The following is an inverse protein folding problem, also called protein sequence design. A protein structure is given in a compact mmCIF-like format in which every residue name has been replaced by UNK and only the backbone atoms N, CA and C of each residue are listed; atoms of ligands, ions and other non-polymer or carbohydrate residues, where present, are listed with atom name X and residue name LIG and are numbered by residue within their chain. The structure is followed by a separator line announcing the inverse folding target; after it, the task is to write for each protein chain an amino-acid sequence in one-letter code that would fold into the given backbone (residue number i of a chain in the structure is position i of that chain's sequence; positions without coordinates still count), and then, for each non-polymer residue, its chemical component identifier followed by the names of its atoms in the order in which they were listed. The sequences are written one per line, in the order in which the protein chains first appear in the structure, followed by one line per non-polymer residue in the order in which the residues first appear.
data_IF_063603014666
#
_entry.id   IF_063603014666
#
_cell.length_a   1.000
_cell.length_b   1.000
_cell.length_c   1.000
_cell.angle_alpha   90.00
_cell.angle_beta   90.00
_cell.angle_gamma   90.00
#
_symmetry.space_group_name_H-M   'P 1'
#
loop_
_entity.id
_entity.type
_entity.pdbx_description
1 polymer ?
#
# COMPACT_ATOMS: atom_id res chain seq x y z
N UNK A 1 54.48 -35.82 -49.38
CA UNK A 1 54.54 -35.28 -47.47
C UNK A 1 54.02 -34.10 -47.71
N UNK A 2 52.39 -33.99 -47.49
CA UNK A 2 51.77 -32.31 -47.16
C UNK A 2 51.94 -31.83 -45.79
N UNK A 3 52.25 -31.01 -44.91
CA UNK A 3 52.85 -30.92 -44.04
C UNK A 3 51.41 -30.43 -42.91
N UNK A 4 51.20 -31.12 -41.98
CA UNK A 4 50.09 -30.61 -41.09
C UNK A 4 49.46 -29.35 -40.97
N UNK A 5 50.38 -27.84 -41.15
CA UNK A 5 50.48 -26.68 -41.20
C UNK A 5 49.12 -26.48 -41.49
N UNK A 6 49.04 -26.88 -43.44
CA UNK A 6 48.01 -26.29 -44.55
C UNK A 6 46.76 -26.58 -43.71
N UNK A 7 46.27 -27.65 -42.61
CA UNK A 7 45.11 -28.17 -42.41
C UNK A 7 44.35 -26.93 -41.39
N UNK A 8 45.19 -26.13 -41.19
CA UNK A 8 44.47 -25.24 -39.79
C UNK A 8 44.06 -23.52 -40.62
N UNK A 9 44.43 -23.44 -41.61
CA UNK A 9 44.35 -21.82 -41.97
C UNK A 9 42.58 -21.94 -42.87
N UNK A 10 42.32 -23.54 -43.59
CA UNK A 10 40.95 -24.03 -43.65
C UNK A 10 39.73 -23.91 -43.49
N UNK A 11 39.87 -23.52 -41.95
CA UNK A 11 38.76 -23.43 -40.63
C UNK A 11 38.41 -22.34 -40.17
N UNK A 12 38.97 -21.37 -40.52
CA UNK A 12 38.67 -19.95 -39.86
C UNK A 12 37.89 -19.02 -41.39
N UNK A 13 37.79 -20.12 -41.97
CA UNK A 13 36.91 -18.49 -43.47
C UNK A 13 35.24 -18.70 -43.24
N UNK A 14 34.64 -19.54 -42.46
CA UNK A 14 33.49 -20.37 -42.60
C UNK A 14 32.26 -19.52 -41.35
N UNK A 15 33.14 -19.06 -40.44
CA UNK A 15 32.26 -18.61 -39.36
C UNK A 15 31.61 -16.95 -39.80
N UNK A 16 30.22 -17.31 -40.08
CA UNK A 16 29.13 -16.42 -40.81
C UNK A 16 29.20 -14.90 -39.93
N UNK A 17 29.95 -13.76 -40.42
CA UNK A 17 29.41 -12.56 -40.15
C UNK A 17 28.34 -12.23 -40.03
N UNK A 18 27.14 -12.94 -39.28
CA UNK A 18 26.06 -12.35 -38.91
C UNK A 18 25.65 -10.78 -38.45
N UNK A 19 25.70 -10.21 -39.37
CA UNK A 19 25.20 -8.53 -39.14
C UNK A 19 23.98 -8.43 -37.93
N UNK A 20 23.91 -8.52 -37.19
CA UNK A 20 22.76 -8.40 -36.55
C UNK A 20 21.96 -6.88 -37.07
N UNK A 21 20.85 -7.54 -37.71
CA UNK A 21 19.91 -6.62 -38.36
C UNK A 21 19.13 -5.77 -37.07
N UNK A 22 19.23 -5.10 -36.85
CA UNK A 22 18.64 -3.60 -35.71
C UNK A 22 17.63 -3.48 -36.38
N UNK A 23 16.66 -4.27 -36.13
CA UNK A 23 14.87 -4.32 -36.85
C UNK A 23 15.18 -2.53 -35.67
N UNK A 24 15.07 -1.10 -36.46
CA UNK A 24 14.44 -0.13 -35.19
C UNK A 24 13.37 0.01 -34.72
N UNK A 25 12.88 -1.29 -33.78
CA UNK A 25 11.88 -1.24 -32.92
C UNK A 25 11.00 0.21 -32.37
N UNK A 26 11.88 0.55 -32.11
CA UNK A 26 12.25 2.38 -31.93
C UNK A 26 11.45 2.81 -32.55
N UNK A 27 11.22 2.82 -34.05
CA UNK A 27 10.40 3.40 -35.19
C UNK A 27 9.59 3.22 -35.01
N UNK A 28 8.54 2.30 -34.67
CA UNK A 28 6.76 1.68 -34.42
C UNK A 28 7.10 2.75 -33.16
N UNK A 29 7.67 1.85 -32.18
CA UNK A 29 7.42 2.73 -30.84
C UNK A 29 7.00 4.37 -30.37
N UNK A 30 8.01 4.77 -31.64
CA UNK A 30 7.69 6.53 -31.27
C UNK A 30 6.71 6.77 -32.00
N UNK A 31 6.26 6.30 -33.10
CA UNK A 31 5.21 6.53 -33.47
C UNK A 31 3.56 5.83 -33.11
N UNK A 32 3.76 5.03 -32.23
CA UNK A 32 2.49 5.22 -31.34
C UNK A 32 3.05 5.78 -30.21
N UNK A 33 3.94 6.48 -29.32
CA UNK A 33 4.24 7.41 -28.17
C UNK A 33 3.65 8.67 -29.22
N UNK A 34 3.85 8.70 -29.87
CA UNK A 34 3.46 10.13 -30.68
C UNK A 34 1.47 10.36 -30.87
N UNK A 35 1.57 9.44 -31.56
CA UNK A 35 -0.24 9.17 -31.30
C UNK A 35 -0.89 9.03 -30.30
N UNK A 36 -0.52 8.48 -29.45
CA UNK A 36 -0.86 8.55 -27.60
C UNK A 36 -0.77 9.90 -27.19
N UNK A 37 0.27 10.94 -27.12
CA UNK A 37 0.45 12.14 -26.76
C UNK A 37 -0.69 12.94 -27.21
N UNK A 38 -1.38 12.81 -28.79
CA UNK A 38 -1.78 13.64 -29.33
C UNK A 38 -2.87 13.30 -29.37
N UNK A 39 -3.43 12.29 -29.05
CA UNK A 39 -4.67 11.87 -28.36
C UNK A 39 -5.25 12.46 -27.06
N UNK A 40 -3.74 12.22 -26.28
CA UNK A 40 -4.20 12.85 -24.56
C UNK A 40 -4.72 14.24 -24.45
N UNK A 41 -3.83 15.25 -25.55
CA UNK A 41 -3.91 16.81 -25.96
C UNK A 41 -5.24 16.80 -26.28
N UNK A 42 -5.82 15.94 -27.34
CA UNK A 42 -7.47 16.62 -27.77
C UNK A 42 -8.34 16.00 -26.43
N UNK A 43 -8.08 14.87 -25.78
CA UNK A 43 -8.90 14.71 -24.78
C UNK A 43 -8.90 15.32 -23.27
N UNK A 44 -7.69 16.09 -23.43
CA UNK A 44 -7.82 17.53 -22.52
C UNK A 44 -7.93 18.29 -22.83
N UNK A 45 -8.44 18.94 -24.19
CA UNK A 45 -8.96 20.08 -24.63
C UNK A 45 -10.57 19.57 -25.04
N UNK A 46 -10.66 18.91 -24.91
CA UNK A 46 -12.17 17.99 -25.53
C UNK A 46 -12.92 18.13 -23.72
N UNK A 47 -12.40 18.06 -22.69
CA UNK A 47 -12.75 18.14 -21.65
C UNK A 47 -12.89 19.17 -20.77
N UNK A 48 -11.81 20.18 -21.26
CA UNK A 48 -11.95 21.62 -20.87
C UNK A 48 -13.14 22.28 -21.72
N UNK A 49 -13.48 21.98 -23.09
CA UNK A 49 -14.65 22.46 -23.81
C UNK A 49 -15.69 21.93 -23.29
N UNK A 50 -15.82 20.65 -23.04
CA UNK A 50 -17.40 19.66 -22.79
C UNK A 50 -17.59 20.05 -20.91
N UNK A 51 -17.31 21.18 -21.15
CA UNK A 51 -18.02 21.78 -19.27
C UNK A 51 -18.55 20.90 -18.66
N UNK A 52 -18.42 19.54 -17.84
CA UNK A 52 -18.93 19.22 -16.66
C UNK A 52 -18.30 19.17 -15.35
N UNK A 53 -19.41 20.37 -14.96
CA UNK A 53 -19.61 20.68 -13.51
C UNK A 53 -19.01 19.47 -12.67
N UNK A 54 -17.58 19.39 -12.08
CA UNK A 54 -17.88 18.56 -10.89
C UNK A 54 -18.45 19.39 -9.69
N UNK A 55 -19.93 18.89 -9.13
CA UNK A 55 -20.38 19.68 -8.24
C UNK A 55 -19.72 19.03 -6.93
N UNK A 56 -18.94 19.69 -6.56
CA UNK A 56 -18.58 19.14 -4.71
C UNK A 56 -20.09 19.93 -3.92
N UNK A 57 -20.97 19.11 -3.53
CA UNK A 57 -21.62 19.60 -2.69
C UNK A 57 -21.40 18.71 -1.08
N UNK A 58 -20.82 19.39 -0.45
CA UNK A 58 -21.13 18.88 1.17
C UNK A 58 -22.54 19.74 1.62
N UNK A 59 -22.57 18.49 2.81
CA UNK A 59 -23.58 19.06 3.77
C UNK A 59 -25.13 18.66 3.60
N UNK A 60 -25.33 18.37 5.09
CA UNK A 60 -26.90 18.62 6.24
C UNK A 60 -28.17 17.95 5.54
N UNK A 61 -28.62 16.57 6.42
CA UNK A 61 -29.21 17.00 7.46
C UNK A 61 -30.54 16.12 6.76
N UNK A 62 -31.56 15.97 6.50
CA UNK A 62 -33.10 16.27 7.05
C UNK A 62 -33.55 14.65 7.34
N UNK A 63 -34.63 14.49 8.01
CA UNK A 63 -35.39 13.71 8.89
C UNK A 63 -36.68 13.50 8.17
N UNK A 64 -37.00 11.84 7.85
CA UNK A 64 -38.42 11.48 7.93
C UNK A 64 -39.35 11.85 6.75
N UNK A 65 -39.99 10.77 6.22
CA UNK A 65 -41.26 10.18 6.18
C UNK A 65 -41.47 8.99 5.28
N UNK A 66 -41.88 7.73 6.22
CA UNK A 66 -43.29 7.43 6.09
C UNK A 66 -44.03 6.42 5.07
N UNK A 67 -43.93 5.07 4.94
CA UNK A 67 -45.13 4.73 4.87
C UNK A 67 -45.11 2.78 5.38
N UNK A 68 -46.16 2.60 5.59
CA UNK A 68 -46.71 1.26 6.28
C UNK A 68 -45.98 0.16 5.34
N UNK A 69 -45.84 -1.14 6.77
CA UNK A 69 -46.66 -2.15 6.94
C UNK A 69 -47.31 -3.01 7.95
N UNK A 70 -47.81 -3.30 8.40
CA UNK A 70 -48.23 -3.26 9.84
C UNK A 70 -49.13 -4.28 10.35
N UNK A 71 -48.40 -4.47 11.60
CA UNK A 71 -48.30 -5.99 12.64
C UNK A 71 -48.88 -5.41 14.10
N UNK A 72 -49.93 -5.96 14.38
CA UNK A 72 -50.75 -5.59 15.81
C UNK A 72 -49.56 -6.13 17.08
N UNK A 73 -49.76 -5.57 17.86
CA UNK A 73 -49.99 -6.01 19.68
C UNK A 73 -49.85 -4.82 20.19
N UNK A 74 -50.69 -4.68 21.62
CA UNK A 74 -51.14 -3.69 22.21
C UNK A 74 -50.16 -3.40 23.43
N UNK A 75 -50.25 -2.46 24.03
CA UNK A 75 -49.00 -1.82 25.17
C UNK A 75 -49.37 -2.31 26.65
N UNK A 76 -48.19 -2.07 27.28
CA UNK A 76 -47.87 -1.99 28.48
C UNK A 76 -46.53 -1.30 28.86
N UNK A 77 -45.69 -0.72 30.12
CA UNK A 77 -46.28 0.13 31.11
C UNK A 77 -45.19 0.73 31.56
N UNK A 78 -45.08 1.77 32.78
CA UNK A 78 -43.96 2.52 33.01
C UNK A 78 -43.24 1.95 33.96
N UNK A 79 -41.94 2.44 33.76
CA UNK A 79 -40.92 2.71 35.26
C UNK A 79 -39.99 2.66 35.22
N UNK A 80 -39.40 3.65 34.80
CA UNK A 80 -38.27 4.40 35.49
C UNK A 80 -37.10 3.65 36.34
N UNK A 81 -35.72 3.64 36.29
CA UNK A 81 -35.04 3.99 37.61
C UNK A 81 -33.18 4.18 36.27
N UNK A 82 -32.66 5.70 36.58
CA UNK A 82 -31.55 5.76 36.20
C UNK A 82 -31.21 5.74 38.02
N UNK A 83 -30.14 5.21 38.62
CA UNK A 83 -29.25 5.17 39.41
C UNK A 83 -27.51 5.29 39.24
N UNK A 84 -26.89 6.09 39.17
CA UNK A 84 -26.68 7.05 40.34
C UNK A 84 -25.59 5.91 41.15
N UNK A 85 -24.42 6.44 41.05
CA UNK A 85 -22.91 6.41 41.89
C UNK A 85 -22.84 5.45 43.13
N UNK A 86 -21.90 4.75 43.07
CA UNK A 86 -20.72 5.00 43.97
C UNK A 86 -19.11 4.34 43.70
N UNK A 87 -18.25 6.50 43.82
CA UNK A 87 -17.08 6.35 43.72
C UNK A 87 -16.47 5.70 44.67
N UNK A 88 -14.84 5.87 44.92
CA UNK A 88 -13.94 5.61 46.03
C UNK A 88 -13.74 4.09 45.97
N UNK A 89 -12.66 3.27 46.51
CA UNK A 89 -11.13 3.89 46.22
C UNK A 89 -9.83 2.97 46.24
N UNK A 90 -9.35 3.32 46.10
CA UNK A 90 -7.32 3.10 45.98
C UNK A 90 -7.09 2.07 46.10
N UNK A 91 -5.64 1.77 45.07
CA UNK A 91 -4.04 1.30 45.74
C UNK A 91 -3.03 1.15 44.58
N UNK A 92 -2.42 2.70 44.65
CA UNK A 92 -1.02 2.75 44.52
C UNK A 92 -0.03 1.55 44.60
N UNK A 93 0.73 1.31 43.72
CA UNK A 93 2.24 0.04 44.06
C UNK A 93 2.48 1.03 42.68
N UNK A 94 3.86 1.88 43.47
CA UNK A 94 5.29 2.14 42.82
C UNK A 94 6.22 1.42 43.17
N UNK A 95 7.10 1.39 41.99
CA UNK A 95 8.81 0.48 42.60
C UNK A 95 9.33 1.03 40.82
N UNK A 96 10.47 1.71 41.02
CA UNK A 96 11.04 2.65 40.24
C UNK A 96 12.58 1.50 39.64
N UNK A 97 13.28 2.40 38.82
CA UNK A 97 14.34 1.96 38.82
C UNK A 97 14.72 1.17 38.00
N UNK A 98 15.50 1.14 36.47
CA UNK A 98 17.05 1.30 36.63
C UNK A 98 16.95 1.50 34.67
N UNK A 99 17.94 2.65 34.37
CA UNK A 99 18.42 2.99 33.21
C UNK A 99 18.83 2.03 32.05
N UNK A 100 19.18 2.11 30.81
CA UNK A 100 19.94 3.00 30.46
C UNK A 100 19.94 3.63 28.56
N UNK A 101 20.48 4.83 28.93
CA UNK A 101 20.76 5.23 27.70
C UNK A 101 21.21 4.73 26.42
N UNK A 102 20.69 4.95 25.31
CA UNK A 102 21.56 4.39 24.42
C UNK A 102 20.61 5.74 23.37
N UNK A 103 21.61 6.49 22.72
CA UNK A 103 21.05 7.71 22.16
C UNK A 103 21.76 7.31 21.11
N UNK A 104 20.73 7.15 19.90
CA UNK A 104 21.06 7.28 18.32
C UNK A 104 19.64 7.74 17.21
N UNK A 105 20.06 8.64 17.18
CA UNK A 105 19.50 9.37 15.75
C UNK A 105 17.91 9.09 15.49
N UNK A 106 16.99 9.86 15.77
CA UNK A 106 16.56 10.78 14.68
C UNK A 106 16.12 10.06 13.43
N UNK A 107 14.23 9.08 13.93
CA UNK A 107 13.33 8.56 13.15
C UNK A 107 12.31 9.86 13.11
N UNK A 108 12.31 10.37 11.70
CA UNK A 108 11.61 10.96 11.74
C UNK A 108 9.56 11.08 11.81
N UNK A 109 9.29 11.65 13.10
CA UNK A 109 8.02 11.88 13.79
C UNK A 109 6.93 12.78 12.32
N UNK A 110 6.10 12.91 12.08
CA UNK A 110 4.75 11.93 12.90
C UNK A 110 4.03 12.20 11.72
N UNK A 111 3.91 10.58 11.21
CA UNK A 111 2.62 10.44 10.57
C UNK A 111 1.50 10.12 11.08
N UNK A 112 0.23 10.60 11.71
CA UNK A 112 -0.98 9.90 11.97
C UNK A 112 -0.91 8.36 12.06
N UNK A 113 -0.21 8.35 12.64
CA UNK A 113 -0.74 6.60 13.47
C UNK A 113 -2.24 6.64 14.03
N UNK A 114 -3.29 5.58 13.49
CA UNK A 114 -4.03 5.45 13.75
C UNK A 114 -3.92 4.93 15.38
N UNK A 115 -4.89 5.21 16.40
CA UNK A 115 -4.45 5.04 18.05
C UNK A 115 -4.26 3.19 18.43
N UNK A 116 -4.72 2.67 17.18
CA UNK A 116 -4.17 1.35 17.28
C UNK A 116 -2.76 0.75 16.47
N UNK A 117 -2.05 1.81 16.18
CA UNK A 117 -0.94 1.58 15.26
C UNK A 117 -0.67 1.40 14.47
N UNK A 118 -1.87 1.50 13.24
CA UNK A 118 -1.56 1.31 11.98
C UNK A 118 -1.37 2.31 10.65
N UNK A 119 -0.69 2.54 9.98
CA UNK A 119 -0.21 3.56 8.76
C UNK A 119 -1.73 3.62 7.91
N UNK A 120 -2.22 2.43 7.45
CA UNK A 120 -3.28 2.31 6.96
C UNK A 120 -4.22 1.34 6.88
N UNK A 121 -5.16 2.07 8.26
CA UNK A 121 -6.24 0.97 8.76
C UNK A 121 -7.15 0.52 7.62
N UNK A 122 -7.77 1.32 6.69
CA UNK A 122 -8.75 1.02 5.58
C UNK A 122 -8.03 -0.21 4.71
N UNK A 123 -6.44 -0.35 5.10
CA UNK A 123 -6.23 -1.16 3.51
C UNK A 123 -6.59 -2.61 3.48
N UNK A 124 -7.73 -3.04 4.20
CA UNK A 124 -7.89 -4.50 4.34
C UNK A 124 -9.66 -4.49 3.81
N UNK A 125 -10.11 -3.40 3.74
CA UNK A 125 -11.74 -2.83 3.56
C UNK A 125 -12.04 -2.01 2.66
N UNK A 126 -11.06 -1.00 2.15
CA UNK A 126 -11.17 -0.51 0.80
C UNK A 126 -9.74 -0.63 -0.31
N UNK A 127 -10.45 -0.07 -1.46
CA UNK A 127 -9.08 0.13 -2.22
C UNK A 127 -8.47 1.58 -2.19
N UNK A 128 -7.22 1.79 -1.99
CA UNK A 128 -6.34 2.72 -1.89
C UNK A 128 -6.25 4.06 -2.83
N UNK A 129 -6.11 5.08 -2.60
CA UNK A 129 -6.18 6.09 -3.83
C UNK A 129 -5.00 7.14 -3.88
N UNK A 130 -4.68 7.61 -4.75
CA UNK A 130 -3.01 8.33 -4.72
C UNK A 130 -3.09 9.10 -3.65
N UNK A 131 -4.53 9.79 -3.28
CA UNK A 131 -4.11 10.94 -1.44
C UNK A 131 -3.85 9.85 -0.60
N UNK A 132 -4.21 8.77 -0.39
CA UNK A 132 -3.80 8.00 0.85
C UNK A 132 -2.16 7.62 1.44
N UNK A 133 -1.76 7.62 0.20
CA UNK A 133 -0.34 7.75 -0.01
C UNK A 133 0.65 9.09 -0.27
N UNK A 134 0.29 10.06 -0.63
CA UNK A 134 0.46 10.91 -0.63
C UNK A 134 1.03 11.61 0.43
N UNK A 135 2.66 12.31 0.39
CA UNK A 135 3.17 12.78 1.14
C UNK A 135 3.82 11.78 2.09
N UNK A 136 3.70 10.65 1.96
CA UNK A 136 4.38 9.37 2.46
C UNK A 136 5.95 9.62 2.12
N UNK A 137 6.80 9.18 2.64
CA UNK A 137 8.20 8.27 2.99
C UNK A 137 8.37 7.02 1.95
N UNK A 138 9.15 6.99 1.54
CA UNK A 138 9.52 5.80 0.89
C UNK A 138 9.77 4.76 1.59
N UNK A 139 10.16 4.67 3.13
CA UNK A 139 10.14 3.74 4.53
C UNK A 139 8.76 3.59 4.79
N UNK A 140 7.70 5.13 5.01
CA UNK A 140 6.52 4.69 5.26
C UNK A 140 5.66 3.93 4.65
N UNK A 141 5.94 4.28 3.13
CA UNK A 141 5.32 2.89 2.06
C UNK A 141 5.61 2.05 2.25
N UNK A 142 6.66 1.02 2.36
CA UNK A 142 7.68 0.07 2.36
C UNK A 142 6.31 -0.36 3.68
N UNK A 143 6.25 0.31 4.85
CA UNK A 143 5.95 -0.34 6.47
C UNK A 143 4.64 -0.64 6.23
N UNK A 144 3.72 0.40 5.64
CA UNK A 144 2.07 0.41 4.93
C UNK A 144 1.87 -0.66 4.50
N UNK A 145 2.92 -0.92 2.83
CA UNK A 145 2.72 -2.23 2.26
C UNK A 145 3.14 -3.17 2.93
N UNK A 146 4.16 -3.52 4.00
CA UNK A 146 4.38 -4.57 4.77
C UNK A 146 3.46 -4.72 5.52
N UNK A 147 2.62 -3.44 6.26
CA UNK A 147 1.71 -3.92 7.13
C UNK A 147 0.54 -5.08 6.82
N UNK A 148 0.13 -5.00 5.80
CA UNK A 148 -1.02 -5.46 4.84
C UNK A 148 -0.65 -7.05 4.78
N UNK A 149 0.34 -6.75 5.02
CA UNK A 149 0.64 -8.92 4.88
C UNK A 149 0.91 -9.08 6.82
N UNK A 150 1.51 -8.20 7.31
CA UNK A 150 1.64 -8.50 9.19
C UNK A 150 0.25 -8.51 9.31
N UNK A 151 -0.86 -8.40 8.81
CA UNK A 151 -2.00 -8.55 9.53
C UNK A 151 -2.25 -9.80 9.61
N UNK A 152 -1.90 -10.52 8.69
CA UNK A 152 -1.85 -11.88 8.88
C UNK A 152 -1.36 -13.05 9.19
N UNK A 153 -0.06 -12.22 9.72
CA UNK A 153 0.79 -13.00 10.77
C UNK A 153 1.96 -12.97 10.11
N UNK A 154 2.20 -12.70 8.98
CA UNK A 154 3.75 -12.97 8.00
C UNK A 154 4.95 -12.49 8.72
N UNK A 155 6.07 -13.66 8.47
CA UNK A 155 7.30 -13.55 9.06
C UNK A 155 7.85 -12.69 8.34
N UNK A 156 8.70 -11.76 8.99
CA UNK A 156 10.02 -11.20 7.65
C UNK A 156 11.11 -11.34 7.91
N UNK A 157 11.83 -11.77 6.94
CA UNK A 157 13.60 -11.96 6.50
C UNK A 157 14.03 -11.07 7.02
N UNK A 158 13.53 -9.38 7.02
CA UNK A 158 14.29 -8.16 7.02
C UNK A 158 14.26 -7.92 9.41
N UNK A 159 15.21 -8.10 9.67
CA UNK A 159 15.63 -7.39 11.23
C UNK A 159 14.43 -6.27 11.11
N UNK A 160 14.86 -5.40 10.69
CA UNK A 160 13.94 -3.97 10.82
C UNK A 160 12.67 -3.92 10.61
N UNK A 161 11.69 -5.00 9.58
CA UNK A 161 10.46 -5.08 9.81
C UNK A 161 9.78 -5.59 10.73
N UNK A 162 11.07 -7.18 11.11
CA UNK A 162 10.97 -7.82 12.21
C UNK A 162 10.24 -7.11 13.66
N UNK A 163 11.40 -6.38 13.41
CA UNK A 163 11.51 -5.81 15.06
C UNK A 163 10.72 -4.13 14.95
N UNK A 164 10.33 -4.31 13.99
CA UNK A 164 8.89 -2.91 14.13
C UNK A 164 7.64 -3.57 14.17
N UNK A 165 7.11 -4.97 13.53
CA UNK A 165 5.98 -5.43 13.44
C UNK A 165 5.86 -5.93 14.77
N UNK A 166 6.93 -6.97 15.73
CA UNK A 166 6.81 -7.39 16.94
C UNK A 166 6.84 -6.02 17.66
N UNK A 167 6.17 -4.80 17.91
CA UNK A 167 6.02 -3.89 18.69
C UNK A 167 4.75 -3.29 18.46
N UNK A 168 3.99 -4.02 17.62
CA UNK A 168 2.00 -3.57 17.21
C UNK A 168 1.67 -4.71 17.91
N UNK A 169 0.97 -3.87 18.62
CA UNK A 169 0.03 -4.99 19.62
C UNK A 169 -0.99 -6.15 18.87
N UNK A 170 -1.53 -6.15 17.69
CA UNK A 170 -1.89 -5.93 17.14
C UNK A 170 -1.50 -7.39 16.21
N UNK A 171 -0.07 -7.77 15.94
CA UNK A 171 0.85 -8.58 15.21
C UNK A 171 1.04 -9.81 15.90
N UNK A 172 0.27 -10.84 15.26
CA UNK A 172 0.69 -11.91 16.13
C UNK A 172 1.14 -12.86 14.85
N UNK A 173 2.22 -13.55 14.99
CA UNK A 173 3.22 -14.33 14.01
C UNK A 173 2.04 -15.55 13.40
N UNK A 174 2.21 -15.57 12.14
CA UNK A 174 1.40 -16.84 11.14
C UNK A 174 2.50 -17.40 10.33
N UNK A 175 3.01 -18.66 10.84
CA UNK A 175 3.97 -19.62 9.80
C UNK A 175 3.46 -20.30 9.20
N UNK A 176 2.14 -20.43 8.88
CA UNK A 176 1.62 -21.06 8.04
C UNK A 176 1.14 -19.75 6.57
N UNK A 177 0.79 -19.10 6.69
CA UNK A 177 0.36 -17.57 6.08
C UNK A 177 1.36 -17.80 4.49
N UNK A 178 0.66 -17.33 3.85
CA UNK A 178 1.41 -17.23 2.20
C UNK A 178 0.80 -16.25 1.85
N UNK A 179 1.78 -15.44 1.06
CA UNK A 179 1.50 -14.36 0.20
C UNK A 179 -0.27 -14.60 -0.83
N UNK A 180 -0.48 -15.89 -0.84
CA UNK A 180 -1.53 -16.05 -1.81
C UNK A 180 -2.67 -15.96 -0.75
N UNK A 181 -2.56 -15.80 0.46
CA UNK A 181 -3.71 -15.70 1.15
C UNK A 181 -4.60 -14.72 1.47
N UNK A 182 -3.72 -13.76 1.27
CA UNK A 182 -4.05 -12.63 0.91
C UNK A 182 -5.70 -11.84 0.42
N UNK A 183 -6.26 -11.42 0.67
CA UNK A 183 -7.77 -10.90 -0.04
C UNK A 183 -7.25 -10.25 -1.89
N UNK A 184 -8.14 -10.66 -2.34
CA UNK A 184 -7.91 -10.09 -3.95
C UNK A 184 -7.75 -8.53 -3.23
N UNK A 185 -8.15 -7.81 -2.37
CA UNK A 185 -8.23 -6.14 -2.65
C UNK A 185 -6.90 -5.49 -2.19
N UNK A 186 -6.33 -6.50 -0.81
CA UNK A 186 -5.07 -6.45 -0.44
C UNK A 186 -3.95 -6.28 -1.44
N UNK A 187 -3.89 -7.46 -2.59
CA UNK A 187 -3.15 -7.98 -2.84
C UNK A 187 -3.03 -6.70 -4.50
N UNK A 188 -4.36 -6.31 -4.47
CA UNK A 188 -4.47 -4.87 -5.31
C UNK A 188 -3.82 -4.09 -4.89
N UNK A 189 -3.97 -3.95 -3.18
CA UNK A 189 -3.58 -2.50 -2.76
C UNK A 189 -1.78 -2.80 -2.55
N UNK A 190 -1.53 -3.82 -1.96
CA UNK A 190 -0.06 -3.74 -1.97
C UNK A 190 0.93 -3.80 -3.16
N UNK A 191 0.30 -4.39 -4.51
CA UNK A 191 0.06 -4.40 -5.85
C UNK A 191 0.34 -2.20 -6.47
N UNK A 192 -0.61 -1.83 -5.59
CA UNK A 192 -0.35 -0.51 -5.95
C UNK A 192 0.06 0.59 -5.23
N UNK A 193 0.85 -0.18 -4.25
CA UNK A 193 1.83 1.52 -3.34
C UNK A 193 3.04 0.80 -3.78
N UNK A 194 2.92 -0.51 -4.59
CA UNK A 194 4.14 -1.24 -5.00
C UNK A 194 4.83 -0.47 -6.25
N UNK A 195 3.27 0.01 -6.99
CA UNK A 195 3.52 0.88 -8.43
C UNK A 195 3.78 2.13 -8.25
N UNK A 196 2.70 2.85 -7.15
CA UNK A 196 3.33 4.03 -6.66
C UNK A 196 4.52 4.25 -6.11
N UNK A 197 5.49 3.78 -5.44
CA UNK A 197 7.04 3.98 -5.06
C UNK A 197 7.47 3.97 -6.51
N UNK A 198 7.65 3.01 -7.36
CA UNK A 198 8.16 2.70 -8.32
C UNK A 198 7.85 4.27 -9.35
N UNK A 199 6.67 4.75 -9.45
CA UNK A 199 6.80 5.58 -10.47
C UNK A 199 6.80 7.14 -10.03
N UNK A 200 7.51 7.15 -8.09
CA UNK A 200 7.71 8.25 -7.75
C UNK A 200 9.22 7.81 -7.31
N UNK A 201 10.37 7.48 -7.92
CA UNK A 201 11.55 6.92 -7.29
C UNK A 201 11.45 6.84 -5.58
N UNK A 202 10.35 6.42 -5.16
CA UNK A 202 10.47 6.32 -3.41
C UNK A 202 10.51 4.39 -3.01
N UNK A 203 11.72 3.54 -3.67
CA UNK A 203 12.34 2.14 -3.19
C UNK A 203 12.89 3.00 -2.01
N UNK A 204 12.36 1.64 -0.96
CA UNK A 204 13.02 1.56 0.43
C UNK A 204 13.64 0.24 0.07
N UNK A 205 14.66 0.06 0.97
CA UNK A 205 15.40 -1.71 1.54
C UNK A 205 15.28 -1.89 2.41
N UNK A 206 14.71 -1.74 3.71
CA UNK A 206 14.85 -2.49 4.47
C UNK A 206 15.79 -3.28 5.22
N UNK A 207 16.63 -2.91 6.42
CA UNK A 207 17.64 -3.79 7.18
C UNK A 207 17.24 -5.20 7.38
N UNK A 208 18.34 -6.43 6.71
CA UNK A 208 18.35 -7.49 7.22
C UNK A 208 18.68 -7.70 8.51
#
# INVERSE_FOLDING_TARGET
MVTIADSYEIHKKGVYEMKDKKTNVWVPVAVIIGILLVAMIVLTIFMVVTGRSTDNTGSSSSKYHADSTQSDVKPQDSDDYIQDVSLDEFSIGESSDDSSASDNAEAAEVAMEDPNGYILPDSDSRKLKKSDLAGMTAQQLSYAKNEIYARHGRVFKSSELQDYFNQKDWYEKNDDFKDEDLSKKEAENTEFIAAYQKDNDLEYKPAK
#
